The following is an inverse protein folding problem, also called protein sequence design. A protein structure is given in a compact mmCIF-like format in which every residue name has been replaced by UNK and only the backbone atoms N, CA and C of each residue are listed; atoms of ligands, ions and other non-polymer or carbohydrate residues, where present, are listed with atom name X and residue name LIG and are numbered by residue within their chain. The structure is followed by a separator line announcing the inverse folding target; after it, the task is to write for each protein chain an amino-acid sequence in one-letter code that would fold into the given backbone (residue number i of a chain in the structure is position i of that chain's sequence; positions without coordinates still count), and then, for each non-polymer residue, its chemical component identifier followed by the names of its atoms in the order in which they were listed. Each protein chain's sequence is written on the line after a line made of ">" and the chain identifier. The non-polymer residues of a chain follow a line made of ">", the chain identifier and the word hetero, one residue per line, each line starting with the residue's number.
data_IF_149035798640
#
_entry.id   IF_149035798640
#
_cell.length_a   1.000
_cell.length_b   1.000
_cell.length_c   1.000
_cell.angle_alpha   90.00
_cell.angle_beta   90.00
_cell.angle_gamma   90.00
#
_symmetry.space_group_name_H-M   'P 1'
#
loop_
_entity.id
_entity.type
_entity.pdbx_description
1 polymer ?
#
# COMPACT_ATOMS: atom_id res chain seq x y z
N UNK A 1 -2.46 -32.41 -40.65
CA UNK A 1 -1.79 -33.72 -40.03
C UNK A 1 -1.10 -34.67 -40.81
N UNK A 2 -2.38 -35.11 -42.04
CA UNK A 2 -2.19 -36.39 -42.86
C UNK A 2 -1.02 -35.40 -43.97
N UNK A 3 -0.93 -34.21 -44.64
CA UNK A 3 0.19 -33.62 -44.97
C UNK A 3 1.48 -33.53 -44.70
N UNK A 4 1.64 -33.88 -43.12
CA UNK A 4 2.62 -33.33 -42.73
C UNK A 4 3.43 -34.84 -41.88
N UNK A 5 2.36 -35.59 -42.31
CA UNK A 5 2.96 -37.30 -42.42
C UNK A 5 3.71 -37.69 -43.30
N UNK A 6 2.57 -37.22 -44.99
CA UNK A 6 3.38 -37.45 -46.26
C UNK A 6 4.97 -36.79 -46.38
N UNK A 7 4.98 -35.51 -45.88
CA UNK A 7 6.47 -35.11 -46.00
C UNK A 7 7.41 -35.77 -44.47
N UNK A 8 6.90 -36.26 -43.42
CA UNK A 8 7.86 -36.99 -42.79
C UNK A 8 8.07 -38.23 -43.37
N UNK A 9 6.99 -38.77 -44.01
CA UNK A 9 7.48 -40.26 -44.84
C UNK A 9 8.56 -39.80 -46.18
N UNK A 10 8.28 -38.77 -46.73
CA UNK A 10 9.49 -38.23 -47.91
C UNK A 10 10.76 -38.12 -46.78
N UNK A 11 10.82 -37.38 -45.85
CA UNK A 11 12.28 -37.36 -45.38
C UNK A 11 12.54 -38.72 -44.85
N UNK A 12 11.58 -39.68 -44.20
CA UNK A 12 11.94 -40.76 -44.07
C UNK A 12 12.52 -41.63 -45.14
N UNK A 13 12.38 -41.49 -46.52
CA UNK A 13 12.57 -42.22 -47.59
C UNK A 13 13.91 -41.43 -47.68
N UNK A 14 14.71 -40.59 -47.26
CA UNK A 14 15.75 -39.78 -47.98
C UNK A 14 16.96 -40.47 -46.47
N UNK A 15 16.53 -40.84 -45.53
CA UNK A 15 17.83 -41.27 -44.61
C UNK A 15 18.44 -42.44 -45.16
N UNK A 16 19.38 -42.28 -45.43
CA UNK A 16 20.83 -42.90 -45.70
C UNK A 16 21.46 -43.50 -44.10
N UNK A 17 22.29 -44.82 -44.40
CA UNK A 17 23.12 -45.05 -43.30
C UNK A 17 23.90 -44.43 -42.80
N UNK A 18 24.58 -43.83 -42.10
CA UNK A 18 25.59 -43.01 -41.54
C UNK A 18 26.87 -43.61 -41.75
N UNK A 19 26.83 -44.51 -41.91
CA UNK A 19 28.99 -45.18 -42.04
C UNK A 19 28.43 -46.46 -42.66
N UNK A 20 29.53 -46.30 -43.88
CA UNK A 20 29.51 -47.77 -44.95
C UNK A 20 30.85 -47.89 -44.36
N UNK A 21 30.75 -49.51 -45.27
CA UNK A 21 31.41 -50.76 -44.59
C UNK A 21 32.98 -50.43 -44.96
N UNK A 22 33.14 -49.52 -45.85
CA UNK A 22 34.41 -48.46 -46.14
C UNK A 22 35.17 -47.95 -45.10
N UNK A 23 34.14 -47.30 -44.22
CA UNK A 23 34.39 -46.57 -43.37
C UNK A 23 34.72 -47.19 -41.94
N UNK A 24 33.97 -47.86 -41.98
CA UNK A 24 34.00 -48.94 -40.98
C UNK A 24 35.52 -49.69 -40.74
N UNK A 25 35.96 -50.18 -41.97
CA UNK A 25 36.53 -51.31 -42.45
C UNK A 25 38.13 -50.11 -41.94
N UNK A 26 38.32 -48.57 -42.54
CA UNK A 26 39.39 -47.84 -42.55
C UNK A 26 39.23 -46.80 -41.36
N UNK A 27 38.61 -47.03 -40.63
CA UNK A 27 38.47 -46.79 -39.25
C UNK A 27 39.37 -47.89 -38.29
N UNK A 28 39.37 -49.33 -38.37
CA UNK A 28 39.52 -50.13 -37.44
C UNK A 28 41.14 -50.39 -37.70
N UNK A 29 41.30 -50.12 -39.18
CA UNK A 29 42.75 -50.26 -40.28
C UNK A 29 43.63 -49.15 -39.37
N UNK A 30 43.59 -47.60 -39.46
CA UNK A 30 43.85 -46.65 -38.40
C UNK A 30 44.74 -47.10 -37.01
N UNK A 31 43.16 -47.81 -36.54
CA UNK A 31 43.32 -48.65 -34.96
C UNK A 31 44.30 -50.16 -34.57
N UNK A 32 44.96 -50.32 -36.38
CA UNK A 32 45.80 -51.64 -36.10
C UNK A 32 45.35 -52.76 -35.81
N UNK A 33 43.51 -52.87 -35.73
CA UNK A 33 43.27 -54.07 -35.13
C UNK A 33 42.68 -54.62 -36.41
N UNK A 34 43.39 -55.81 -37.33
CA UNK A 34 43.15 -56.70 -38.27
C UNK A 34 42.30 -58.02 -38.23
N UNK A 35 40.88 -57.47 -38.75
CA UNK A 35 39.80 -58.74 -38.85
C UNK A 35 40.23 -59.86 -39.04
N UNK A 36 39.35 -60.75 -38.07
CA UNK A 36 39.82 -62.12 -38.60
C UNK A 36 38.65 -62.39 -39.36
N UNK A 37 38.58 -63.18 -40.60
CA UNK A 37 37.77 -63.83 -41.41
C UNK A 37 36.33 -64.13 -41.27
N UNK A 38 36.08 -64.12 -39.89
CA UNK A 38 34.60 -65.06 -39.34
C UNK A 38 34.04 -63.35 -39.12
N UNK A 39 35.00 -62.06 -38.53
CA UNK A 39 34.46 -60.72 -38.73
C UNK A 39 33.81 -60.22 -40.12
N UNK A 40 34.60 -60.21 -41.03
CA UNK A 40 34.30 -59.93 -42.25
C UNK A 40 33.08 -60.41 -42.89
N UNK A 41 33.20 -61.76 -42.75
CA UNK A 41 31.21 -62.65 -42.95
C UNK A 41 30.23 -61.74 -42.27
N UNK A 42 30.60 -61.49 -40.82
CA UNK A 42 29.57 -61.42 -40.39
C UNK A 42 29.36 -59.58 -40.75
N UNK A 43 30.17 -58.89 -41.04
CA UNK A 43 29.81 -57.55 -41.76
C UNK A 43 29.45 -57.89 -42.96
N UNK A 44 29.32 -58.59 -44.08
CA UNK A 44 28.82 -59.03 -45.06
C UNK A 44 27.69 -59.31 -44.78
N UNK A 45 27.09 -60.32 -44.08
CA UNK A 45 26.06 -60.50 -43.45
C UNK A 45 25.53 -59.48 -42.62
N UNK A 46 25.54 -58.40 -42.24
CA UNK A 46 25.21 -57.04 -41.54
C UNK A 46 24.44 -56.45 -43.23
N UNK A 47 25.55 -56.36 -43.98
CA UNK A 47 25.15 -55.46 -44.94
C UNK A 47 24.15 -55.80 -45.85
N UNK A 48 24.05 -57.56 -46.18
CA UNK A 48 22.98 -57.84 -46.88
C UNK A 48 21.13 -57.19 -45.92
N UNK A 49 21.69 -57.95 -44.76
CA UNK A 49 20.36 -57.46 -43.57
C UNK A 49 19.75 -56.16 -43.77
N UNK A 50 20.99 -55.58 -43.76
CA UNK A 50 20.74 -53.55 -44.07
C UNK A 50 20.03 -53.29 -45.60
N UNK A 51 20.64 -53.87 -46.25
CA UNK A 51 20.21 -53.51 -47.61
C UNK A 51 18.89 -54.51 -48.00
N UNK A 52 18.58 -55.33 -47.61
CA UNK A 52 16.86 -56.04 -47.68
C UNK A 52 15.94 -54.83 -46.03
N UNK A 53 16.37 -54.69 -45.24
CA UNK A 53 15.74 -53.93 -44.44
C UNK A 53 15.42 -52.17 -45.07
N UNK A 54 16.41 -51.86 -45.71
CA UNK A 54 15.88 -50.50 -46.19
C UNK A 54 15.33 -50.70 -47.12
N UNK A 55 15.31 -51.59 -48.16
CA UNK A 55 14.14 -52.32 -49.49
C UNK A 55 12.92 -52.11 -48.58
N UNK A 56 12.58 -53.46 -47.51
CA UNK A 56 11.72 -53.37 -47.46
C UNK A 56 10.92 -52.25 -46.53
N UNK A 57 11.74 -51.23 -46.04
CA UNK A 57 11.25 -49.99 -45.34
C UNK A 57 10.88 -49.27 -46.48
N UNK A 58 11.42 -49.04 -47.68
CA UNK A 58 11.67 -48.50 -48.44
C UNK A 58 9.76 -48.36 -49.18
N UNK A 59 9.93 -49.87 -49.24
CA UNK A 59 8.74 -50.08 -50.13
C UNK A 59 7.68 -49.87 -49.20
N UNK A 60 7.41 -50.52 -47.74
CA UNK A 60 6.43 -49.72 -46.63
C UNK A 60 6.51 -48.14 -46.38
N UNK A 61 6.78 -47.73 -46.96
CA UNK A 61 6.67 -46.14 -46.68
C UNK A 61 6.12 -45.71 -47.94
N UNK A 62 6.64 -46.02 -48.72
CA UNK A 62 5.70 -45.84 -50.59
C UNK A 62 4.54 -46.17 -50.41
N UNK A 63 4.18 -47.30 -50.05
CA UNK A 63 2.71 -47.75 -49.70
C UNK A 63 2.05 -47.03 -49.03
N UNK A 64 2.55 -46.40 -47.93
CA UNK A 64 1.61 -45.55 -46.93
C UNK A 64 1.52 -44.43 -47.52
N UNK A 65 2.49 -43.44 -48.02
CA UNK A 65 2.10 -42.58 -48.93
C UNK A 65 1.21 -42.36 -49.84
N UNK A 66 1.34 -43.80 -50.86
CA UNK A 66 0.22 -43.99 -51.69
C UNK A 66 -1.50 -44.03 -51.23
N UNK A 67 -1.39 -44.89 -49.96
CA UNK A 67 -2.87 -44.96 -49.53
C UNK A 67 -3.22 -43.31 -48.74
N UNK A 68 -2.23 -43.05 -48.09
CA UNK A 68 -2.99 -41.56 -47.43
C UNK A 68 -3.02 -40.45 -48.90
N UNK A 69 -2.47 -40.59 -49.84
CA UNK A 69 -2.53 -39.86 -50.61
C UNK A 69 -4.50 -40.13 -51.42
N UNK A 70 -4.32 -40.95 -51.18
CA UNK A 70 -6.29 -41.86 -51.61
C UNK A 70 -6.90 -41.78 -51.01
N UNK A 71 -6.40 -41.29 -49.40
CA UNK A 71 -7.47 -40.48 -48.71
C UNK A 71 -7.53 -39.75 -48.71
N UNK A 72 -6.60 -38.92 -48.78
CA UNK A 72 -6.63 -37.27 -48.61
C UNK A 72 -7.49 -36.82 -49.82
N UNK A 73 -7.25 -37.07 -51.04
CA UNK A 73 -8.60 -37.26 -52.42
C UNK A 73 -9.59 -37.56 -52.46
N UNK A 74 -9.98 -38.83 -52.01
CA UNK A 74 -11.43 -38.94 -51.63
C UNK A 74 -12.27 -38.20 -50.52
N UNK A 75 -11.29 -37.55 -49.50
CA UNK A 75 -11.48 -36.67 -48.51
C UNK A 75 -12.23 -35.30 -49.04
N UNK A 76 -10.88 -34.68 -49.64
CA UNK A 76 -11.49 -33.72 -50.72
C UNK A 76 -12.90 -33.72 -51.95
N UNK A 77 -12.80 -34.84 -52.06
CA UNK A 77 -13.87 -34.67 -52.91
C UNK A 77 -15.50 -34.66 -52.53
N UNK A 78 -15.57 -35.50 -51.43
CA UNK A 78 -16.35 -35.48 -50.33
C UNK A 78 -16.37 -34.08 -49.86
N UNK A 79 -15.71 -33.43 -49.16
CA UNK A 79 -15.79 -31.95 -49.01
C UNK A 79 -16.45 -31.04 -49.81
N UNK A 80 -15.61 -30.83 -50.92
CA UNK A 80 -16.67 -30.37 -52.37
C UNK A 80 -17.42 -30.70 -52.28
N UNK A 81 -18.18 -31.60 -52.58
CA UNK A 81 -19.66 -31.98 -52.56
C UNK A 81 -20.48 -31.70 -52.01
N UNK A 82 -20.19 -32.07 -50.82
CA UNK A 82 -21.26 -31.22 -49.21
C UNK A 82 -20.68 -29.77 -49.32
N UNK A 83 -19.87 -29.21 -49.93
CA UNK A 83 -19.99 -27.40 -50.03
C UNK A 83 -20.46 -26.93 -50.83
N UNK A 84 -20.51 -27.52 -52.08
CA UNK A 84 -21.70 -27.56 -52.97
C UNK A 84 -23.23 -27.42 -52.27
N UNK A 85 -23.59 -29.01 -52.02
CA UNK A 85 -24.69 -28.74 -50.97
C UNK A 85 -25.10 -27.76 -50.65
N UNK A 86 -24.27 -27.72 -49.42
CA UNK A 86 -24.44 -26.60 -48.21
C UNK A 86 -24.90 -25.22 -49.34
N UNK A 87 -23.74 -24.83 -50.27
CA UNK A 87 -24.01 -23.84 -50.63
C UNK A 87 -25.25 -23.52 -51.30
N UNK A 88 -26.14 -24.63 -52.26
CA UNK A 88 -27.64 -24.53 -52.82
C UNK A 88 -28.40 -24.25 -51.64
N UNK A 89 -28.32 -25.20 -50.32
CA UNK A 89 -29.29 -24.92 -49.59
C UNK A 89 -29.19 -23.44 -48.78
N UNK A 90 -28.19 -23.15 -48.78
CA UNK A 90 -28.43 -21.27 -48.32
C UNK A 90 -28.67 -20.49 -49.32
N UNK A 91 -28.29 -20.62 -50.65
CA UNK A 91 -28.62 -20.29 -51.82
C UNK A 91 -30.45 -20.05 -51.77
N UNK A 92 -31.19 -20.79 -51.34
CA UNK A 92 -32.59 -21.78 -51.30
C UNK A 92 -33.44 -20.74 -50.06
N UNK A 93 -32.57 -21.19 -48.95
CA UNK A 93 -32.45 -20.10 -48.11
C UNK A 93 -32.79 -18.76 -48.20
N UNK A 94 -31.65 -18.07 -48.81
CA UNK A 94 -31.54 -16.64 -48.86
C UNK A 94 -32.94 -16.26 -50.09
N UNK A 95 -33.07 -17.02 -50.75
CA UNK A 95 -34.42 -16.50 -51.54
C UNK A 95 -35.29 -16.28 -50.89
N UNK A 96 -35.95 -16.89 -49.74
CA UNK A 96 -37.08 -16.76 -48.87
C UNK A 96 -36.80 -15.93 -47.73
N UNK A 97 -35.70 -15.11 -47.72
CA UNK A 97 -35.59 -14.50 -46.67
C UNK A 97 -35.54 -14.61 -45.16
N UNK A 98 -35.77 -16.15 -45.37
CA UNK A 98 -35.51 -16.77 -43.89
C UNK A 98 -34.00 -17.03 -43.30
N UNK A 99 -32.99 -16.82 -44.14
CA UNK A 99 -31.71 -16.71 -44.06
C UNK A 99 -30.93 -15.69 -43.13
N UNK A 100 -31.46 -14.39 -43.26
CA UNK A 100 -31.80 -13.33 -42.98
C UNK A 100 -32.28 -12.67 -41.68
N UNK A 101 -33.18 -13.82 -41.66
CA UNK A 101 -34.19 -13.73 -40.37
C UNK A 101 -33.48 -14.65 -39.40
N UNK A 102 -32.63 -15.69 -39.60
CA UNK A 102 -31.98 -16.80 -38.86
C UNK A 102 -30.70 -15.80 -38.53
N UNK A 103 -30.20 -14.84 -39.19
CA UNK A 103 -29.01 -14.38 -38.37
C UNK A 103 -29.39 -13.38 -38.04
N UNK A 104 -30.44 -12.51 -37.98
CA UNK A 104 -31.08 -11.50 -37.49
C UNK A 104 -31.19 -12.34 -35.59
N UNK A 105 -31.96 -13.24 -35.90
CA UNK A 105 -32.49 -13.98 -34.38
C UNK A 105 -31.10 -14.52 -33.77
N UNK A 106 -30.06 -14.78 -34.24
CA UNK A 106 -29.11 -15.74 -34.12
C UNK A 106 -28.05 -14.39 -33.12
N UNK A 107 -28.06 -13.51 -33.92
CA UNK A 107 -27.32 -12.15 -33.69
C UNK A 107 -28.06 -11.58 -32.52
N UNK A 108 -29.29 -11.38 -32.24
CA UNK A 108 -30.21 -11.47 -31.02
C UNK A 108 -29.80 -11.84 -29.69
N UNK A 109 -29.90 -13.17 -30.48
CA UNK A 109 -29.51 -14.46 -29.26
C UNK A 109 -28.11 -14.22 -28.73
N UNK A 110 -27.09 -13.83 -29.29
CA UNK A 110 -25.84 -13.83 -29.14
C UNK A 110 -26.14 -12.47 -28.55
N UNK A 111 -25.96 -11.48 -28.43
CA UNK A 111 -26.60 -10.32 -27.93
C UNK A 111 -27.00 -10.30 -26.39
N UNK A 112 -28.26 -11.03 -26.67
CA UNK A 112 -29.04 -10.84 -24.88
C UNK A 112 -28.02 -11.88 -23.77
N UNK A 113 -27.68 -13.18 -24.60
CA UNK A 113 -26.81 -14.00 -23.94
C UNK A 113 -25.32 -13.40 -23.29
N UNK A 114 -24.96 -11.98 -24.16
CA UNK A 114 -23.49 -11.30 -23.53
C UNK A 114 -24.00 -10.39 -22.79
N UNK A 115 -25.40 -9.86 -22.41
CA UNK A 115 -26.04 -8.86 -22.13
C UNK A 115 -26.40 -9.63 -20.50
N UNK A 116 -26.97 -10.75 -20.66
CA UNK A 116 -27.29 -12.09 -19.65
C UNK A 116 -25.47 -12.24 -18.76
N UNK A 117 -24.84 -12.47 -19.49
CA UNK A 117 -23.57 -12.58 -18.62
C UNK A 117 -22.89 -11.74 -18.18
N UNK A 118 -22.60 -10.45 -18.37
CA UNK A 118 -22.57 -9.17 -18.03
C UNK A 118 -23.33 -8.92 -16.85
N UNK A 119 -24.41 -9.21 -16.75
CA UNK A 119 -25.77 -9.07 -15.56
C UNK A 119 -25.54 -9.56 -14.32
N UNK A 120 -25.10 -11.15 -14.93
CA UNK A 120 -24.25 -12.05 -14.10
C UNK A 120 -23.10 -11.64 -13.51
N UNK A 121 -22.20 -11.06 -13.96
CA UNK A 121 -21.25 -10.81 -13.52
C UNK A 121 -21.13 -9.54 -12.62
N UNK A 122 -22.11 -8.86 -12.70
CA UNK A 122 -22.71 -7.50 -12.01
C UNK A 122 -23.11 -8.13 -11.00
N UNK A 123 -24.22 -8.72 -10.78
CA UNK A 123 -24.37 -9.52 -9.59
C UNK A 123 -23.80 -10.31 -8.45
N UNK A 124 -22.95 -10.81 -8.89
CA UNK A 124 -21.78 -11.60 -8.85
C UNK A 124 -20.52 -10.76 -7.62
N UNK A 125 -20.59 -9.71 -8.56
CA UNK A 125 -19.78 -8.44 -7.71
C UNK A 125 -20.47 -7.99 -7.04
N UNK A 126 -21.86 -7.52 -6.67
CA UNK A 126 -22.36 -7.06 -5.78
C UNK A 126 -22.72 -7.55 -4.45
N UNK A 127 -22.83 -9.36 -4.34
CA UNK A 127 -22.94 -10.28 -3.64
C UNK A 127 -20.95 -10.19 -3.04
N UNK A 128 -19.96 -10.11 -3.84
CA UNK A 128 -18.40 -9.79 -3.35
C UNK A 128 -18.54 -8.12 -2.67
N UNK A 129 -19.46 -7.22 -2.81
CA UNK A 129 -18.87 -5.79 -2.23
C UNK A 129 -19.72 -6.09 -0.83
N UNK A 130 -21.27 -6.38 -0.75
CA UNK A 130 -22.15 -6.72 0.24
C UNK A 130 -21.32 -7.20 1.42
N UNK A 131 -20.45 -8.61 1.20
CA UNK A 131 -19.75 -9.73 1.83
C UNK A 131 -18.62 -8.83 2.44
N UNK A 132 -17.19 -7.74 1.42
CA UNK A 132 -16.45 -7.20 1.96
C UNK A 132 -17.16 -6.09 2.72
N UNK A 133 -18.16 -5.38 2.94
CA UNK A 133 -18.73 -4.49 3.72
C UNK A 133 -19.20 -4.73 5.06
N UNK A 134 -19.69 -6.31 4.89
CA UNK A 134 -19.70 -6.93 6.10
C UNK A 134 -18.92 -7.14 6.69
N UNK A 135 -17.34 -7.64 5.69
CA UNK A 135 -16.56 -7.92 6.36
C UNK A 135 -15.66 -6.89 7.57
N UNK A 136 -15.81 -5.60 6.39
CA UNK A 136 -15.12 -3.87 7.14
C UNK A 136 -15.88 -3.84 8.39
N UNK A 137 -17.10 -3.89 8.60
CA UNK A 137 -17.95 -3.60 9.67
C UNK A 137 -18.02 -4.59 11.32
N UNK A 138 -17.60 -5.61 10.30
CA UNK A 138 -16.89 -7.11 11.57
C UNK A 138 -15.86 -6.28 12.45
N UNK A 139 -14.70 -5.91 11.20
CA UNK A 139 -13.41 -5.40 11.83
C UNK A 139 -13.26 -4.44 12.42
N UNK A 140 -14.15 -3.28 11.97
CA UNK A 140 -14.42 -1.94 12.80
C UNK A 140 -15.12 -2.18 14.04
N UNK A 141 -16.23 -3.38 14.09
CA UNK A 141 -16.47 -3.63 15.89
C UNK A 141 -15.16 -4.24 17.02
N UNK A 142 -14.71 -4.98 15.92
CA UNK A 142 -13.11 -5.72 16.77
C UNK A 142 -12.15 -4.87 16.94
N UNK A 143 -12.17 -3.87 16.20
CA UNK A 143 -11.51 -2.46 16.65
C UNK A 143 -11.82 -1.64 17.70
N UNK A 144 -13.09 -1.45 17.84
CA UNK A 144 -13.90 -0.75 19.07
C UNK A 144 -13.40 -1.55 20.19
N UNK A 145 -13.59 -2.71 20.42
CA UNK A 145 -13.86 -3.93 21.15
C UNK A 145 -12.13 -3.59 21.67
N UNK A 146 -11.10 -3.93 21.20
CA UNK A 146 -9.56 -3.74 21.40
C UNK A 146 -9.42 -2.32 21.57
N UNK A 147 -9.85 -1.22 21.56
CA UNK A 147 -9.73 -0.02 22.01
C UNK A 147 -10.21 0.69 23.40
N UNK A 148 -11.39 -0.09 23.37
CA UNK A 148 -12.46 0.23 25.00
C UNK A 148 -11.24 -0.63 25.66
N UNK A 149 -10.85 -2.34 25.72
CA UNK A 149 -9.92 -2.70 26.20
C UNK A 149 -8.60 -1.52 26.96
N UNK A 150 -7.87 -0.95 25.78
CA UNK A 150 -6.79 -0.63 26.04
C UNK A 150 -7.14 0.71 26.79
N UNK A 151 -8.17 1.35 26.67
CA UNK A 151 -8.19 2.80 27.22
C UNK A 151 -8.80 2.15 28.88
N UNK A 152 -9.62 0.85 29.00
CA UNK A 152 -9.37 0.60 30.39
C UNK A 152 -8.43 -0.30 31.08
N UNK A 153 -7.02 -0.78 30.33
CA UNK A 153 -6.10 -0.30 30.93
C UNK A 153 -5.00 0.61 31.32
N UNK A 154 -5.23 1.81 30.39
CA UNK A 154 -4.72 2.63 30.70
C UNK A 154 -5.00 3.74 31.80
N UNK A 155 -6.47 2.99 32.48
CA UNK A 155 -7.42 4.58 33.04
C UNK A 155 -6.48 4.97 34.01
N UNK A 156 -5.34 4.07 35.11
CA UNK A 156 -4.38 4.37 35.86
C UNK A 156 -3.85 5.72 35.42
N UNK A 157 -3.20 5.62 34.05
CA UNK A 157 -2.67 6.20 33.74
C UNK A 157 -3.17 7.63 33.56
N UNK A 158 -4.71 7.67 32.80
CA UNK A 158 -5.23 8.33 32.57
C UNK A 158 -5.63 9.26 33.61
N UNK A 159 -5.96 8.64 34.07
CA UNK A 159 -6.38 9.32 35.82
C UNK A 159 -5.61 10.55 36.16
N UNK A 160 -4.02 10.00 36.52
CA UNK A 160 -3.00 10.93 36.64
C UNK A 160 -3.15 12.20 35.70
N UNK A 161 -2.92 11.91 34.49
CA UNK A 161 -3.37 12.90 33.84
C UNK A 161 -4.09 13.83 33.59
N UNK A 162 -5.97 13.39 34.50
CA UNK A 162 -6.77 14.38 34.24
C UNK A 162 -6.44 14.66 35.76
N UNK A 163 -5.88 14.01 36.82
CA UNK A 163 -5.45 14.84 38.42
C UNK A 163 -5.12 15.95 38.21
N UNK A 164 -3.63 15.99 37.63
CA UNK A 164 -3.07 17.04 36.84
C UNK A 164 -3.54 18.22 36.38
N UNK A 165 -4.31 17.69 35.08
CA UNK A 165 -4.76 18.47 34.37
C UNK A 165 -5.53 19.22 35.30
N UNK A 166 -7.00 18.65 36.09
CA UNK A 166 -7.24 19.25 37.13
C UNK A 166 -6.82 20.25 38.18
N UNK A 167 -5.70 20.08 38.86
CA UNK A 167 -4.96 20.98 39.59
C UNK A 167 -4.18 22.21 39.18
N UNK A 168 -3.74 22.03 37.51
CA UNK A 168 -3.47 23.07 36.96
C UNK A 168 -4.85 24.63 36.76
N UNK A 169 -6.20 23.49 36.39
CA UNK A 169 -7.23 24.05 35.65
C UNK A 169 -7.83 24.78 37.47
N UNK A 170 -7.75 24.61 38.45
CA UNK A 170 -8.20 24.81 40.03
C UNK A 170 -7.24 26.22 39.86
N UNK A 171 -6.41 26.23 39.76
CA UNK A 171 -5.57 27.70 40.28
C UNK A 171 -5.97 28.26 39.80
N UNK A 172 -6.34 28.33 38.36
CA UNK A 172 -6.92 29.44 37.50
C UNK A 172 -8.66 29.29 37.86
N UNK A 173 -9.34 28.94 37.64
CA UNK A 173 -10.39 29.06 38.61
C UNK A 173 -11.08 27.53 39.18
N UNK A 174 -10.83 28.48 40.69
CA UNK A 174 -11.01 27.09 41.47
C UNK A 174 -12.56 26.68 41.71
N UNK A 175 -13.66 27.39 41.13
CA UNK A 175 -14.96 27.07 41.17
C UNK A 175 -15.50 26.46 39.99
N UNK A 176 -14.74 26.05 39.03
CA UNK A 176 -14.61 25.82 37.78
C UNK A 176 -14.76 24.30 37.89
N UNK A 177 -15.61 23.48 36.84
CA UNK A 177 -15.37 22.25 36.23
C UNK A 177 -13.98 22.21 35.16
N UNK A 178 -12.90 21.49 35.82
CA UNK A 178 -12.22 21.29 34.25
C UNK A 178 -11.73 19.60 34.79
N UNK A 179 -11.13 19.22 33.56
CA UNK A 179 -11.07 17.77 32.91
C UNK A 179 -10.48 17.68 31.37
N UNK A 180 -10.28 16.33 31.52
CA UNK A 180 -9.62 15.49 30.47
C UNK A 180 -10.34 14.35 29.86
N UNK A 181 -11.32 14.46 29.06
CA UNK A 181 -12.14 13.85 28.48
C UNK A 181 -11.04 12.53 27.45
N UNK A 182 -11.39 11.43 27.72
CA UNK A 182 -10.09 10.98 26.46
C UNK A 182 -11.59 9.10 25.96
N UNK A 183 -12.59 9.36 25.25
CA UNK A 183 -13.53 8.31 25.00
C UNK A 183 -12.86 7.78 23.37
N UNK A 184 -13.65 6.56 23.23
CA UNK A 184 -13.41 5.81 22.11
C UNK A 184 -14.13 6.61 21.22
N UNK A 185 -13.75 6.67 20.09
CA UNK A 185 -14.43 7.56 18.64
C UNK A 185 -14.76 6.38 17.77
N UNK A 186 -16.49 5.80 17.97
CA UNK A 186 -17.05 4.94 17.33
C UNK A 186 -17.73 5.36 15.79
N UNK A 187 -17.12 7.07 15.43
CA UNK A 187 -17.95 7.62 13.93
C UNK A 187 -17.33 6.75 12.95
N UNK A 188 -17.70 6.51 12.02
CA UNK A 188 -17.18 6.56 10.89
C UNK A 188 -16.57 7.21 10.09
N UNK A 189 -14.79 6.94 10.62
CA UNK A 189 -13.61 8.23 10.42
C UNK A 189 -12.50 7.16 10.52
N UNK A 190 -11.40 7.96 11.10
CA UNK A 190 -9.91 7.21 10.89
C UNK A 190 -9.04 7.72 12.20
N UNK A 191 -9.99 8.53 12.98
CA UNK A 191 -9.52 9.21 14.35
C UNK A 191 -10.31 7.96 15.64
N UNK A 192 -9.31 7.41 16.20
CA UNK A 192 -9.90 6.38 17.15
C UNK A 192 -10.13 6.80 18.38
N UNK A 193 -9.83 8.20 18.68
CA UNK A 193 -9.99 8.12 20.45
C UNK A 193 -10.79 9.95 20.46
N UNK A 194 -11.26 10.46 21.19
CA UNK A 194 -11.74 11.97 21.28
C UNK A 194 -11.66 12.11 22.57
N UNK A 195 -10.32 13.00 22.30
CA UNK A 195 -9.44 13.98 23.05
C UNK A 195 -10.12 15.30 23.44
N UNK A 196 -10.67 15.53 24.84
CA UNK A 196 -10.69 16.48 25.23
C UNK A 196 -10.90 17.34 26.68
N UNK A 197 -10.06 18.39 26.14
CA UNK A 197 -9.50 19.45 27.35
C UNK A 197 -10.79 20.37 27.80
N UNK A 198 -11.71 20.24 28.91
CA UNK A 198 -12.68 20.88 29.44
C UNK A 198 -12.44 21.94 30.61
N UNK A 199 -12.50 23.22 30.35
CA UNK A 199 -12.19 23.91 31.57
C UNK A 199 -13.65 25.06 31.68
N UNK A 200 -14.74 25.10 32.57
CA UNK A 200 -15.92 24.95 32.38
C UNK A 200 -15.94 26.85 33.07
N UNK A 201 -16.13 27.46 32.35
CA UNK A 201 -15.66 29.20 32.37
C UNK A 201 -16.32 29.57 31.15
N UNK A 202 -16.71 31.50 31.44
CA UNK A 202 -16.81 31.92 29.90
C UNK A 202 -15.94 31.61 28.74
N UNK A 203 -16.88 31.28 27.69
CA UNK A 203 -16.27 31.21 26.20
C UNK A 203 -15.66 32.09 25.57
N UNK A 204 -14.17 33.12 26.08
CA UNK A 204 -13.43 33.76 25.86
C UNK A 204 -11.63 33.22 25.56
N UNK A 205 -11.37 33.77 24.68
CA UNK A 205 -9.83 33.54 24.15
C UNK A 205 -9.10 33.15 24.96
N UNK A 206 -8.96 33.79 26.19
CA UNK A 206 -8.34 33.80 27.39
C UNK A 206 -8.25 32.44 28.08
N UNK A 207 -9.25 32.30 28.30
CA UNK A 207 -9.22 30.53 29.19
C UNK A 207 -9.03 29.77 27.90
N UNK A 208 -9.37 29.91 26.48
CA UNK A 208 -8.66 28.35 25.81
C UNK A 208 -7.11 28.93 25.83
N UNK A 209 -6.52 29.88 25.95
CA UNK A 209 -4.68 30.01 26.33
C UNK A 209 -4.73 29.68 27.71
N UNK A 210 -5.05 29.85 28.42
CA UNK A 210 -5.08 28.86 29.37
C UNK A 210 -4.67 27.73 29.96
N UNK A 211 -6.72 27.28 28.84
CA UNK A 211 -6.47 25.39 28.93
C UNK A 211 -5.18 25.36 27.73
N UNK A 212 -4.58 25.62 26.77
CA UNK A 212 -3.64 25.56 26.17
C UNK A 212 -2.61 25.12 27.33
N UNK A 213 -2.16 26.01 28.08
CA UNK A 213 -0.81 25.88 28.51
C UNK A 213 -1.30 24.66 29.79
N UNK A 214 -2.19 24.60 30.19
CA UNK A 214 -2.67 23.15 31.38
C UNK A 214 -2.36 22.20 30.62
N UNK A 215 -2.59 21.86 29.36
CA UNK A 215 -2.70 20.74 28.76
C UNK A 215 -1.49 20.18 28.18
N UNK A 216 -0.18 21.68 27.73
CA UNK A 216 1.28 21.22 27.31
C UNK A 216 1.82 21.27 28.76
N UNK A 217 1.84 21.66 29.69
CA UNK A 217 2.44 21.36 31.01
C UNK A 217 1.87 19.56 31.46
N UNK A 218 0.45 19.43 31.19
CA UNK A 218 0.11 17.80 31.51
C UNK A 218 0.55 17.04 30.31
N UNK A 219 1.09 17.18 29.06
CA UNK A 219 1.88 16.47 28.34
C UNK A 219 3.27 16.26 28.87
N UNK A 220 3.98 17.71 28.92
CA UNK A 220 5.26 17.70 29.94
C UNK A 220 5.40 16.93 30.89
N UNK A 221 4.67 17.17 31.87
CA UNK A 221 4.87 16.44 33.25
C UNK A 221 4.34 14.81 33.40
N UNK A 222 3.28 14.64 32.59
CA UNK A 222 2.79 12.86 32.81
C UNK A 222 2.59 12.70 31.85
N UNK A 223 2.72 13.02 31.03
CA UNK A 223 2.92 12.32 29.24
C UNK A 223 4.41 10.80 29.08
N UNK A 224 3.84 10.54 28.36
CA UNK A 224 4.68 8.93 28.32
C UNK A 224 5.22 9.25 27.38
N UNK A 225 6.35 8.39 26.86
CA UNK A 225 6.74 8.13 25.43
C UNK A 225 7.43 9.11 24.82
N UNK A 226 7.63 10.41 25.10
CA UNK A 226 8.73 11.24 24.62
C UNK A 226 9.95 11.58 25.77
N UNK A 227 11.08 11.93 25.06
CA UNK A 227 12.11 12.84 25.83
C UNK A 227 12.22 14.25 25.74
N UNK A 228 11.24 14.32 25.31
CA UNK A 228 10.80 16.50 25.67
C UNK A 228 11.10 16.86 27.40
N UNK A 229 12.19 17.63 27.16
CA UNK A 229 12.33 17.84 28.30
C UNK A 229 12.53 19.84 28.04
N UNK A 230 11.09 20.67 27.65
CA UNK A 230 11.36 21.89 27.48
C UNK A 230 9.49 21.51 27.11
N UNK A 231 9.26 22.70 27.34
CA UNK A 231 7.79 23.59 26.63
C UNK A 231 8.19 24.97 25.91
N UNK A 232 7.68 25.31 24.83
CA UNK A 232 7.91 26.77 24.44
C UNK A 232 6.40 27.89 23.73
N UNK A 233 6.62 28.72 24.78
CA UNK A 233 5.01 29.40 24.18
C UNK A 233 5.77 30.78 23.61
N UNK A 234 4.64 31.53 22.60
CA UNK A 234 4.91 32.25 22.18
C UNK A 234 4.05 33.68 22.77
N UNK A 235 4.33 35.13 22.92
CA UNK A 235 3.72 36.10 23.37
C UNK A 235 2.22 36.28 23.01
N UNK A 236 1.56 35.03 21.88
CA UNK A 236 0.08 35.01 21.49
C UNK A 236 -0.33 34.50 22.73
N UNK A 237 0.05 33.40 23.17
CA UNK A 237 -0.51 32.63 24.57
C UNK A 237 -0.95 33.66 25.83
N UNK A 238 -0.04 34.75 25.40
CA UNK A 238 -0.92 35.95 26.92
C UNK A 238 -1.75 36.82 26.31
N UNK A 239 -2.08 36.57 25.29
CA UNK A 239 -3.07 37.69 24.34
C UNK A 239 -4.62 37.18 25.21
N UNK A 240 -5.23 38.06 25.85
CA UNK A 240 -6.58 37.88 26.12
C UNK A 240 -6.87 36.97 27.67
N UNK A 241 -5.93 37.02 28.25
CA UNK A 241 -5.54 36.56 29.86
C UNK A 241 -5.69 37.78 30.78
N UNK A 242 -6.80 37.54 31.13
CA UNK A 242 -6.60 38.41 32.69
C UNK A 242 -5.23 38.73 33.57
N UNK A 243 -4.98 39.91 33.71
CA UNK A 243 -3.70 40.01 34.26
C UNK A 243 -2.97 38.89 35.79
N UNK A 244 -4.42 38.75 36.27
CA UNK A 244 -4.18 37.57 37.35
C UNK A 244 -3.60 36.69 37.02
N UNK A 245 -4.38 35.92 36.29
CA UNK A 245 -3.93 34.54 35.59
C UNK A 245 -2.81 34.75 34.74
N UNK A 246 -2.24 35.88 34.01
CA UNK A 246 -1.31 35.61 33.14
C UNK A 246 0.00 35.71 34.47
N UNK A 247 0.00 36.35 35.75
CA UNK A 247 0.49 36.22 36.67
C UNK A 247 0.76 34.70 37.29
N UNK A 248 -0.36 33.87 37.86
CA UNK A 248 -0.76 32.82 37.99
C UNK A 248 0.00 31.87 37.26
N UNK A 249 0.05 31.62 35.37
CA UNK A 249 0.83 31.29 34.77
C UNK A 249 2.61 30.82 35.13
N UNK A 250 2.81 32.30 35.29
CA UNK A 250 4.48 32.43 35.66
C UNK A 250 5.06 32.16 37.09
N UNK A 251 3.63 32.08 38.18
CA UNK A 251 4.13 31.13 39.22
C UNK A 251 3.83 29.45 39.49
N UNK A 252 2.95 29.06 38.22
CA UNK A 252 3.03 27.95 38.09
C UNK A 252 4.71 27.35 37.60
N UNK A 253 4.36 28.33 36.07
CA UNK A 253 5.69 27.99 35.64
C UNK A 253 7.51 27.66 36.68
N UNK A 254 7.30 29.44 37.21
CA UNK A 254 8.24 28.90 38.62
C UNK A 254 8.47 27.65 39.19
N UNK A 255 7.20 27.37 39.91
CA UNK A 255 7.08 26.18 40.87
C UNK A 255 7.47 24.72 39.82
N UNK A 256 6.73 24.57 39.15
CA UNK A 256 6.93 23.18 38.61
C UNK A 256 8.26 23.41 37.93
N UNK A 257 8.94 23.89 37.40
CA UNK A 257 10.81 24.09 36.41
C UNK A 257 11.32 24.35 37.49
N UNK A 258 11.05 25.21 38.84
CA UNK A 258 12.27 25.19 39.79
C UNK A 258 12.59 23.75 40.69
N UNK A 259 14.25 23.15 40.48
CA UNK A 259 14.91 22.10 41.26
C UNK A 259 14.55 20.89 39.90
N UNK A 260 13.75 21.18 38.56
CA UNK A 260 13.32 19.56 37.72
C UNK A 260 14.30 19.69 36.66
N UNK A 261 14.31 18.97 36.00
CA UNK A 261 15.62 18.84 34.46
C UNK A 261 14.37 19.10 33.04
N UNK A 262 13.88 19.85 33.28
CA UNK A 262 12.61 20.74 32.49
C UNK A 262 12.85 22.23 32.11
N UNK A 263 12.76 22.65 31.19
CA UNK A 263 12.85 24.25 30.38
C UNK A 263 11.21 24.72 29.91
N UNK A 264 10.99 26.24 30.83
CA UNK A 264 9.94 26.89 30.52
C UNK A 264 10.59 27.71 29.35
N UNK A 265 9.93 28.00 28.05
CA UNK A 265 10.58 28.99 27.52
C UNK A 265 9.20 30.10 27.30
N UNK A 266 9.38 31.38 27.38
CA UNK A 266 8.12 32.33 27.15
C UNK A 266 8.56 33.19 25.52
N UNK A 267 8.26 33.74 25.20
CA UNK A 267 8.57 35.42 24.49
C UNK A 267 7.13 36.21 25.30
N UNK A 268 7.31 37.19 25.92
CA UNK A 268 6.74 38.09 26.55
C UNK A 268 6.88 39.63 25.48
N UNK A 269 5.22 39.71 25.74
CA UNK A 269 5.79 41.76 25.20
C UNK A 269 5.76 42.36 26.62
N UNK A 270 6.23 43.85 26.27
CA UNK A 270 6.53 44.58 27.29
C UNK A 270 5.58 44.92 28.48
N UNK A 271 4.28 45.06 27.46
CA UNK A 271 2.95 45.56 28.04
C UNK A 271 2.79 44.38 28.97
N UNK A 272 2.69 43.33 27.92
CA UNK A 272 2.29 41.95 29.26
C UNK A 272 3.13 41.49 30.55
N UNK A 273 4.21 41.84 30.41
CA UNK A 273 5.23 41.57 31.69
C UNK A 273 4.79 42.77 32.56
N UNK A 274 4.43 44.41 31.94
CA UNK A 274 4.43 45.28 33.02
C UNK A 274 3.16 44.75 33.60
N UNK A 275 2.26 44.03 33.01
CA UNK A 275 0.38 43.43 33.92
C UNK A 275 0.90 42.28 35.11
N UNK A 276 2.28 41.52 34.42
CA UNK A 276 2.43 40.90 35.30
C UNK A 276 2.68 40.81 36.88
N UNK A 277 4.53 42.50 36.37
CA UNK A 277 4.55 42.67 37.31
C UNK A 277 3.52 43.72 38.47
N UNK A 278 2.37 44.21 38.06
CA UNK A 278 1.15 45.17 38.93
C UNK A 278 0.94 44.13 39.90
N UNK A 279 1.06 42.63 38.96
CA UNK A 279 -0.01 41.62 40.17
C UNK A 279 1.12 40.19 41.33
N UNK A 280 2.37 40.66 41.02
CA UNK A 280 3.35 40.49 41.67
C UNK A 280 3.60 40.82 42.96
N UNK A 281 3.95 40.52 44.49
CA UNK A 281 4.45 41.34 45.29
C UNK A 281 6.08 41.32 45.19
N UNK A 282 6.53 42.15 45.87
CA UNK A 282 7.88 42.56 45.18
C UNK A 282 8.93 41.42 45.48
N UNK A 283 8.77 40.62 46.65
CA UNK A 283 9.69 39.46 46.70
C UNK A 283 8.94 38.23 45.42
N UNK A 284 7.93 37.62 44.89
CA UNK A 284 7.94 37.07 44.04
C UNK A 284 8.50 38.38 42.69
N UNK A 285 8.42 39.19 42.64
CA UNK A 285 8.75 39.91 41.59
C UNK A 285 10.31 39.68 41.73
N UNK A 286 11.06 39.77 42.75
CA UNK A 286 12.51 39.23 42.73
C UNK A 286 12.72 38.36 42.39
N UNK A 287 11.97 37.32 43.18
CA UNK A 287 12.10 35.78 42.86
C UNK A 287 12.12 34.84 41.44
N UNK A 288 11.19 35.17 41.21
CA UNK A 288 10.56 35.47 39.57
C UNK A 288 11.22 35.94 38.37
N UNK A 289 11.40 37.13 38.20
CA UNK A 289 11.83 38.11 37.07
C UNK A 289 13.22 38.27 37.97
N UNK A 290 13.17 39.23 38.54
CA UNK A 290 14.99 40.18 38.74
C UNK A 290 15.85 39.41 38.85
N UNK A 291 15.93 38.34 39.82
CA UNK A 291 17.51 37.48 40.30
C UNK A 291 17.66 36.67 39.62
N UNK A 292 16.11 36.27 38.20
CA UNK A 292 16.50 35.02 36.84
C UNK A 292 16.79 35.80 35.89
N UNK A 293 16.87 37.20 35.81
CA UNK A 293 17.31 38.06 34.83
C UNK A 293 18.60 38.10 34.42
N UNK A 294 19.14 36.96 32.92
CA UNK A 294 20.71 36.93 32.82
C UNK A 294 21.15 37.99 31.90
N UNK A 295 20.53 38.80 31.18
CA UNK A 295 20.74 39.77 30.16
C UNK A 295 19.17 40.59 30.12
N UNK A 296 19.80 41.90 30.00
CA UNK A 296 18.93 42.99 29.52
C UNK A 296 19.45 43.65 28.57
N UNK A 297 18.87 43.72 27.74
CA UNK A 297 18.93 44.44 26.17
C UNK A 297 18.24 45.12 25.75
N UNK A 298 18.50 46.59 25.37
CA UNK A 298 18.35 47.93 25.08
C UNK A 298 18.07 48.76 23.84
N UNK A 299 17.52 49.57 23.16
CA UNK A 299 17.62 49.96 21.99
C UNK A 299 18.10 51.90 22.02
N UNK A 300 19.00 51.57 23.25
CA UNK A 300 19.09 52.87 24.00
C UNK A 300 21.08 52.99 23.63
N UNK A 301 21.63 52.02 23.15
CA UNK A 301 23.42 52.06 22.50
C UNK A 301 22.99 50.85 21.55
N UNK A 302 24.33 50.74 20.80
CA UNK A 302 24.59 49.94 19.46
C UNK A 302 24.94 48.28 20.82
N UNK A 303 25.78 48.76 21.87
CA UNK A 303 26.36 47.75 22.77
C UNK A 303 25.57 47.13 23.45
N UNK A 304 24.39 47.45 23.69
CA UNK A 304 22.93 46.74 24.50
C UNK A 304 22.07 46.13 23.44
N UNK A 305 22.45 46.25 22.28
CA UNK A 305 21.32 45.24 21.16
C UNK A 305 22.15 43.54 21.43
N UNK A 306 21.63 42.80 21.22
CA UNK A 306 21.66 41.40 21.07
C UNK A 306 23.03 40.89 20.32
N UNK A 307 23.09 41.98 19.23
CA UNK A 307 24.77 41.60 18.73
C UNK A 307 26.06 42.65 19.18
N UNK A 308 25.48 43.42 19.69
CA UNK A 308 26.45 44.52 20.19
C UNK A 308 27.00 45.16 19.25
N UNK A 309 26.09 45.67 17.95
CA UNK A 309 26.17 46.18 17.19
C UNK A 309 25.15 46.78 16.28
N UNK A 310 24.75 47.42 15.03
CA UNK A 310 23.44 47.70 14.20
C UNK A 310 24.00 46.82 13.05
N UNK A 311 22.97 46.20 12.57
CA UNK A 311 22.92 45.61 11.84
C UNK A 311 21.70 45.98 10.75
N UNK A 312 22.27 46.79 10.21
CA UNK A 312 21.09 47.17 8.91
C UNK A 312 21.27 46.28 7.70
N UNK A 313 19.76 45.21 7.85
CA UNK A 313 19.85 44.21 7.06
C UNK A 313 19.19 45.15 5.54
N UNK A 314 19.93 45.60 4.61
CA UNK A 314 19.83 45.95 3.40
C UNK A 314 18.69 45.08 2.70
N UNK A 315 17.62 46.02 1.96
CA UNK A 315 17.01 45.86 1.56
C UNK A 315 17.92 44.35 0.33
N UNK A 316 17.61 43.80 0.23
CA UNK A 316 17.66 43.03 -1.47
C UNK A 316 16.29 43.14 -1.94
#
# INVERSE_FOLDING_TARGET
>A
MQQNNIKNIDEGLNIKPDISKGDIKNIYEEANVFFNAGTTKRLDELEVFYEKLITNRKKRLLEQRNRLESEIHTKSEKSEHLQNEFNKLMQYLGEHQALDVFVNLSSKSAELKSERDSLKKYQDLQSEYKEKERNANKSLLNLSEITEKYLNEMEPNISGLRSYFRSLGKRFYPNSVSGLAIDVNDKDNQVLFDIEAKIESDTSDGINNVKIFCYDLTLLFQGHNHKMNFVFHDSRLFDGIDERQKAEIFRIAYEEFSNKNKQYIATVNQNQLSEIKSQFTDEELQKIITDNTVLTLTDESDTQKLLGIKVDIGEK
#
